data_IF_307670852687
#
_entry.id   IF_307670852687
#
_cell.length_a   1.000
_cell.length_b   1.000
_cell.length_c   1.000
_cell.angle_alpha   90.00
_cell.angle_beta   90.00
_cell.angle_gamma   90.00
#
_symmetry.space_group_name_H-M   'P 1'
#
loop_
_entity.id
_entity.type
_entity.pdbx_description
1 polymer ?
#
# COMPACT_ATOMS: atom_id res chain seq x y z
N UNK A 1 -4.19 22.50 14.41
CA UNK A 1 -3.71 21.08 13.78
C UNK A 1 -2.83 21.08 12.04
N UNK A 2 -3.49 21.83 11.37
CA UNK A 2 -2.88 22.51 10.15
C UNK A 2 -2.05 23.51 10.48
N UNK A 3 -2.11 24.17 11.49
CA UNK A 3 -1.35 25.50 11.67
C UNK A 3 -0.26 25.11 12.23
N UNK A 4 -0.25 23.62 13.09
CA UNK A 4 0.62 23.37 13.94
C UNK A 4 1.70 22.88 13.18
N UNK A 5 1.49 22.04 12.36
CA UNK A 5 2.07 21.58 10.82
C UNK A 5 2.57 22.71 10.22
N UNK A 6 1.71 24.25 9.75
CA UNK A 6 1.88 24.80 9.10
C UNK A 6 3.47 25.92 9.78
N UNK A 7 3.39 25.99 11.00
CA UNK A 7 4.42 26.66 11.72
C UNK A 7 5.84 25.62 11.88
N UNK A 8 5.65 24.28 12.03
CA UNK A 8 6.93 23.04 11.81
C UNK A 8 7.64 23.37 10.16
N UNK A 9 6.54 23.27 9.70
CA UNK A 9 7.01 23.39 7.93
C UNK A 9 7.75 24.48 8.18
N UNK A 10 7.32 26.22 8.28
CA UNK A 10 8.13 27.30 8.31
C UNK A 10 9.28 27.78 9.31
N UNK A 11 9.48 26.72 10.55
CA UNK A 11 10.82 26.75 11.13
C UNK A 11 11.49 25.81 10.77
N UNK A 12 11.22 24.96 9.98
CA UNK A 12 12.66 23.71 9.57
C UNK A 12 12.92 25.00 8.36
N UNK A 13 12.08 25.40 7.34
CA UNK A 13 12.75 26.61 6.25
C UNK A 13 13.55 27.45 6.71
N UNK A 14 12.90 28.44 7.93
CA UNK A 14 14.21 29.25 8.64
C UNK A 14 15.24 28.58 8.99
N UNK A 15 15.20 27.53 9.82
CA UNK A 15 16.07 26.76 10.52
C UNK A 15 17.43 26.16 9.10
N UNK A 16 16.91 25.51 8.12
CA UNK A 16 17.80 25.85 7.08
C UNK A 16 18.35 26.59 6.06
N UNK A 17 17.16 27.84 5.95
CA UNK A 17 17.93 29.18 5.73
C UNK A 17 19.35 29.78 6.48
N UNK A 18 19.05 29.74 7.75
CA UNK A 18 19.79 30.20 8.52
C UNK A 18 21.09 29.79 8.82
N UNK A 19 20.95 28.22 8.48
CA UNK A 19 22.20 27.25 8.77
C UNK A 19 22.85 27.31 6.81
N UNK A 20 22.34 27.58 6.37
CA UNK A 20 23.03 27.55 4.66
C UNK A 20 22.82 26.62 4.24
N UNK A 21 21.75 25.47 4.73
CA UNK A 21 21.69 24.09 3.87
C UNK A 21 20.34 24.37 2.76
N UNK A 22 20.01 25.57 2.89
CA UNK A 22 18.82 25.70 1.12
C UNK A 22 19.56 25.71 0.15
N UNK A 23 19.11 25.12 -1.02
CA UNK A 23 19.08 25.63 -2.22
C UNK A 23 19.40 27.13 -2.49
N UNK A 24 20.32 27.68 -3.83
CA UNK A 24 19.96 29.11 -3.55
C UNK A 24 18.72 29.35 -4.41
N UNK A 25 17.36 28.43 -4.76
CA UNK A 25 16.41 28.76 -5.66
C UNK A 25 15.55 29.01 -4.22
N UNK A 26 15.95 28.33 -3.19
CA UNK A 26 15.20 28.69 -1.62
C UNK A 26 15.28 29.17 -0.99
N UNK A 27 16.65 29.46 -0.69
CA UNK A 27 17.10 30.98 -0.04
C UNK A 27 16.86 32.06 -0.27
N UNK A 28 17.06 32.39 -1.71
CA UNK A 28 15.83 33.71 -2.53
C UNK A 28 15.40 33.41 -3.75
N UNK A 29 13.51 33.37 -2.99
CA UNK A 29 12.70 32.61 -3.75
C UNK A 29 12.35 33.46 -4.80
N UNK A 30 12.27 33.56 -5.98
CA UNK A 30 11.46 33.73 -6.87
C UNK A 30 10.64 33.30 -7.70
N UNK A 31 9.39 33.82 -8.50
CA UNK A 31 8.30 32.90 -8.70
C UNK A 31 9.00 31.92 -9.68
N UNK A 32 10.22 31.88 -10.91
CA UNK A 32 10.55 31.34 -11.53
C UNK A 32 11.74 30.66 -11.06
N UNK A 33 12.59 30.94 -9.68
CA UNK A 33 13.77 29.78 -8.97
C UNK A 33 12.47 29.27 -8.47
N UNK A 34 11.65 28.77 -7.82
CA UNK A 34 10.52 28.07 -6.86
C UNK A 34 10.20 26.69 -8.08
N UNK A 35 9.64 27.05 -9.38
CA UNK A 35 9.70 26.32 -10.50
C UNK A 35 10.53 25.26 -10.91
N UNK A 36 11.54 25.76 -11.30
CA UNK A 36 13.09 25.39 -11.46
C UNK A 36 13.63 24.34 -9.93
N UNK A 37 13.16 24.99 -8.69
CA UNK A 37 13.61 24.03 -8.00
C UNK A 37 12.64 22.98 -7.97
N UNK A 38 11.00 23.00 -8.21
CA UNK A 38 10.25 22.18 -8.30
C UNK A 38 10.51 20.46 -9.24
N UNK A 39 11.26 21.65 -10.53
CA UNK A 39 11.76 20.50 -11.44
C UNK A 39 13.11 19.68 -11.56
N UNK A 40 14.12 20.42 -10.48
CA UNK A 40 14.97 19.74 -9.42
C UNK A 40 14.49 18.66 -8.71
N UNK A 41 13.83 19.04 -7.65
CA UNK A 41 12.96 17.75 -6.09
C UNK A 41 12.55 16.86 -7.22
N UNK A 42 11.42 17.01 -8.56
CA UNK A 42 11.06 16.34 -9.03
C UNK A 42 11.49 14.98 -9.46
N UNK A 43 12.80 15.43 -10.14
CA UNK A 43 13.87 14.51 -10.85
C UNK A 43 14.53 13.85 -9.94
N UNK A 44 14.97 14.55 -8.94
CA UNK A 44 16.13 13.84 -8.04
C UNK A 44 15.55 13.17 -6.60
N UNK A 45 14.38 13.12 -6.31
CA UNK A 45 13.64 12.96 -5.26
C UNK A 45 12.44 12.25 -5.44
N UNK A 46 11.92 11.43 -6.68
CA UNK A 46 10.56 11.23 -6.75
C UNK A 46 9.70 9.92 -5.68
N UNK A 47 9.22 10.96 -5.31
CA UNK A 47 8.36 9.70 -3.84
C UNK A 47 7.07 10.28 -4.29
N UNK A 48 6.19 8.76 -4.29
CA UNK A 48 4.76 8.25 -4.71
C UNK A 48 3.88 9.16 -3.51
N UNK A 49 4.00 9.43 -2.47
CA UNK A 49 3.41 10.41 -1.35
C UNK A 49 3.30 11.90 -1.89
N UNK A 50 3.98 11.97 -2.74
CA UNK A 50 3.85 13.84 -3.12
C UNK A 50 3.16 13.77 -4.38
N UNK A 51 2.54 12.65 -4.38
CA UNK A 51 1.64 12.58 -5.88
C UNK A 51 0.34 13.48 -5.52
N UNK A 52 -0.54 13.61 -4.38
CA UNK A 52 -1.40 14.00 -4.42
C UNK A 52 -1.17 15.70 -3.84
N UNK A 53 -0.03 16.26 -3.94
CA UNK A 53 0.64 17.22 -3.84
C UNK A 53 0.77 17.87 -4.90
N UNK A 54 1.58 17.24 -5.72
CA UNK A 54 1.73 17.50 -6.51
C UNK A 54 0.45 17.43 -7.63
N UNK A 55 -0.27 17.20 -7.61
CA UNK A 55 -1.68 17.11 -8.31
C UNK A 55 -2.81 18.61 -7.82
N UNK A 56 -2.61 18.25 -5.95
CA UNK A 56 -3.33 19.56 -5.81
C UNK A 56 -2.48 20.79 -6.42
N UNK A 57 -1.33 20.93 -6.49
CA UNK A 57 -0.32 22.57 -6.86
C UNK A 57 -0.84 22.58 -8.37
N UNK A 58 -0.39 21.22 -9.56
CA UNK A 58 0.08 21.69 -10.19
C UNK A 58 -1.12 21.33 -11.34
N UNK A 59 -2.55 20.30 -11.11
CA UNK A 59 -3.01 19.78 -11.62
C UNK A 59 -3.08 17.96 -12.36
N UNK A 60 -3.61 17.61 -13.33
CA UNK A 60 -3.32 16.66 -13.56
C UNK A 60 -2.49 16.44 -14.32
N UNK A 61 -1.74 15.05 -13.62
CA UNK A 61 -0.25 14.78 -14.83
C UNK A 61 -0.76 14.02 -16.01
N UNK A 62 0.29 14.81 -17.02
CA UNK A 62 0.12 13.54 -18.50
C UNK A 62 0.34 12.24 -18.18
N UNK A 63 -0.44 11.51 -18.61
CA UNK A 63 -0.10 9.96 -18.24
C UNK A 63 0.86 9.37 -18.82
N UNK A 64 1.88 10.30 -19.95
CA UNK A 64 2.96 9.76 -20.71
C UNK A 64 4.14 10.92 -20.34
N UNK A 65 3.97 11.18 -19.26
CA UNK A 65 5.29 12.47 -19.13
C UNK A 65 5.03 12.42 -17.43
N UNK A 66 3.96 12.26 -16.90
CA UNK A 66 4.22 12.78 -15.58
C UNK A 66 4.09 14.20 -15.20
N UNK A 67 4.61 14.70 -14.25
CA UNK A 67 4.27 16.18 -13.82
C UNK A 67 5.55 17.05 -14.46
N UNK A 68 6.45 16.62 -14.93
CA UNK A 68 7.89 17.09 -15.65
C UNK A 68 7.00 18.52 -16.73
N UNK A 69 5.85 17.95 -17.50
CA UNK A 69 5.38 19.35 -18.50
C UNK A 69 4.97 20.53 -17.85
N UNK A 70 3.96 19.63 -17.13
CA UNK A 70 3.09 20.65 -16.35
C UNK A 70 3.78 21.30 -15.71
N UNK A 71 4.63 21.13 -14.89
CA UNK A 71 6.20 21.75 -14.00
C UNK A 71 6.43 23.10 -14.81
N UNK A 72 7.10 22.29 -16.09
CA UNK A 72 7.87 23.23 -16.58
C UNK A 72 7.04 24.26 -17.76
N UNK A 73 5.99 24.09 -17.84
CA UNK A 73 4.99 24.68 -18.86
C UNK A 73 4.12 26.06 -17.45
N UNK A 74 4.43 25.31 -16.29
CA UNK A 74 3.15 26.11 -15.37
C UNK A 74 3.16 27.64 -15.32
N UNK A 75 2.32 28.42 -15.15
CA UNK A 75 2.56 30.52 -14.98
C UNK A 75 2.95 30.25 -13.38
N UNK A 76 4.18 30.98 -13.81
CA UNK A 76 5.16 30.92 -12.25
C UNK A 76 4.16 32.37 -11.61
N UNK A 77 3.07 32.67 -11.88
CA UNK A 77 2.30 33.81 -10.74
C UNK A 77 1.55 32.54 -9.60
N UNK A 78 1.34 31.36 -10.18
CA UNK A 78 0.79 30.67 -9.35
C UNK A 78 1.60 30.52 -7.87
N UNK A 79 3.27 30.55 -7.63
CA UNK A 79 3.96 30.49 -6.86
C UNK A 79 3.73 31.98 -5.89
N UNK A 80 3.32 33.01 -6.27
CA UNK A 80 3.28 34.66 -5.78
C UNK A 80 2.44 34.33 -4.33
N UNK A 81 1.57 33.29 -3.74
CA UNK A 81 0.95 32.83 -2.67
C UNK A 81 2.32 32.75 -2.18
N UNK A 82 2.88 31.89 -2.24
CA UNK A 82 3.64 31.07 -1.17
C UNK A 82 5.53 31.93 -0.82
N UNK A 83 5.53 32.84 -2.17
CA UNK A 83 6.75 33.64 -1.55
C UNK A 83 5.85 34.64 -1.33
N UNK A 84 5.03 34.85 -1.16
CA UNK A 84 4.16 36.17 -0.17
C UNK A 84 3.89 35.63 1.32
N UNK A 85 4.01 34.52 1.44
CA UNK A 85 3.54 33.43 3.08
C UNK A 85 5.10 33.65 3.56
N UNK A 86 6.32 33.09 2.66
CA UNK A 86 7.69 33.35 2.99
C UNK A 86 7.96 34.44 3.65
N UNK A 87 7.48 35.85 3.12
CA UNK A 87 8.23 37.13 3.54
C UNK A 87 7.47 37.89 4.73
N UNK A 88 6.52 37.33 5.00
CA UNK A 88 5.35 37.78 5.82
C UNK A 88 4.31 36.69 6.28
N UNK A 89 4.91 36.00 7.46
CA UNK A 89 4.23 34.82 7.77
C UNK A 89 3.29 34.73 8.04
N UNK A 90 2.64 35.94 8.53
CA UNK A 90 1.62 36.74 9.39
C UNK A 90 0.54 36.40 8.00
N UNK A 91 0.64 36.35 7.18
CA UNK A 91 -0.59 36.45 6.07
C UNK A 91 -0.50 34.88 5.70
N UNK A 92 -2.42 34.50 5.69
CA UNK A 92 -2.56 33.35 5.35
C UNK A 92 -2.65 32.80 4.20
N UNK A 93 -1.94 31.60 3.94
CA UNK A 93 -2.05 30.48 2.27
C UNK A 93 -2.70 29.26 2.64
N UNK A 94 -3.16 28.82 1.33
CA UNK A 94 -3.91 27.80 0.52
C UNK A 94 -2.81 26.70 1.29
N UNK A 95 -3.50 25.32 2.27
CA UNK A 95 -2.78 24.13 2.73
C UNK A 95 -1.25 23.61 1.12
N UNK A 96 -1.75 24.02 0.10
CA UNK A 96 -1.23 22.91 -1.08
C UNK A 96 -0.04 24.03 -1.11
N UNK A 97 -0.10 25.22 -0.60
CA UNK A 97 1.63 25.93 -0.66
C UNK A 97 2.40 25.60 0.29
N UNK A 98 1.85 25.31 1.66
CA UNK A 98 2.12 24.86 2.84
C UNK A 98 2.74 23.59 2.76
N UNK A 99 2.17 22.74 1.46
CA UNK A 99 2.84 21.19 1.57
C UNK A 99 3.74 21.40 0.47
N UNK A 100 3.73 22.07 -0.70
CA UNK A 100 4.48 22.48 -1.53
C UNK A 100 5.88 22.41 -0.94
N UNK A 101 6.06 24.03 -0.24
CA UNK A 101 6.77 23.98 0.97
C UNK A 101 7.96 23.21 1.61
N UNK A 102 6.76 21.99 2.57
CA UNK A 102 7.19 20.96 2.66
C UNK A 102 7.91 20.30 2.27
N UNK A 103 7.51 19.25 0.96
CA UNK A 103 7.81 18.89 -0.19
C UNK A 103 9.45 19.48 -0.74
N UNK A 104 9.78 21.04 -0.94
CA UNK A 104 10.62 21.51 -1.67
C UNK A 104 11.68 21.84 -0.76
N UNK A 105 11.26 22.42 0.71
CA UNK A 105 12.69 21.58 1.92
C UNK A 105 12.94 20.00 2.23
N UNK A 106 12.21 19.32 1.91
CA UNK A 106 12.10 17.71 2.32
C UNK A 106 12.25 18.07 4.00
N UNK A 107 11.00 18.22 4.35
CA UNK A 107 10.16 18.30 5.64
C UNK A 107 10.10 16.98 5.48
N UNK A 108 9.89 16.25 6.52
CA UNK A 108 9.71 14.74 6.91
C UNK A 108 8.67 15.37 8.42
N UNK A 109 7.62 15.44 8.97
CA UNK A 109 6.42 14.38 8.30
C UNK A 109 5.90 14.46 7.02
N UNK A 110 5.85 15.06 5.72
CA UNK A 110 4.88 15.82 4.95
C UNK A 110 4.40 14.74 4.07
N UNK A 111 3.30 14.57 3.49
CA UNK A 111 2.35 15.48 3.48
C UNK A 111 1.39 15.05 4.81
N UNK A 112 0.50 16.30 4.91
CA UNK A 112 0.09 16.62 6.29
C UNK A 112 -0.55 15.23 6.60
N UNK A 113 -1.05 14.92 7.58
CA UNK A 113 -1.28 13.83 8.48
C UNK A 113 -2.07 14.30 9.75
N UNK A 114 -3.46 14.16 9.76
CA UNK A 114 -4.59 14.72 10.08
C UNK A 114 -4.48 14.03 11.33
N UNK A 115 -4.31 12.57 11.28
CA UNK A 115 -4.44 11.47 12.68
C UNK A 115 -2.98 11.56 13.26
N UNK A 116 -1.80 12.12 12.77
CA UNK A 116 -0.51 12.50 13.65
C UNK A 116 -0.69 13.54 14.55
N UNK A 117 -0.77 13.41 15.70
CA UNK A 117 -0.47 14.28 17.26
C UNK A 117 1.44 14.68 16.77
N UNK A 118 0.86 15.83 16.15
CA UNK A 118 2.28 17.11 15.90
C UNK A 118 2.95 17.17 17.81
N UNK A 119 3.20 16.22 18.23
CA UNK A 119 3.68 16.40 20.31
C UNK A 119 4.50 17.94 20.03
N UNK A 120 3.70 18.85 19.94
CA UNK A 120 4.13 20.20 20.51
C UNK A 120 5.12 19.48 21.74
N UNK A 121 6.72 19.64 21.84
CA UNK A 121 6.67 19.37 23.69
C UNK A 121 6.67 20.58 24.58
N UNK A 122 5.59 20.25 25.60
CA UNK A 122 4.86 21.02 26.29
C UNK A 122 5.88 22.41 27.16
N UNK A 123 6.41 22.53 26.26
CA UNK A 123 7.53 23.25 27.03
C UNK A 123 7.71 25.02 26.68
N UNK A 124 6.28 25.35 25.84
CA UNK A 124 6.01 26.01 24.98
C UNK A 124 4.56 27.06 25.52
N UNK A 125 3.56 26.39 26.18
CA UNK A 125 2.50 26.48 26.31
C UNK A 125 2.18 27.90 27.41
N UNK A 126 3.32 27.84 28.39
CA UNK A 126 2.92 28.67 29.51
C UNK A 126 3.10 30.54 28.96
N UNK A 127 3.05 30.82 28.25
CA UNK A 127 2.77 32.18 27.74
C UNK A 127 1.61 32.85 27.05
N UNK A 128 0.60 31.87 27.18
CA UNK A 128 -0.67 32.55 26.04
C UNK A 128 -1.77 31.68 27.16
N UNK A 129 -2.31 32.40 28.24
CA UNK A 129 -3.33 32.22 28.78
C UNK A 129 -3.28 33.13 30.22
N UNK A 130 -4.10 34.69 29.59
CA UNK A 130 -4.59 35.03 30.20
C UNK A 130 -5.66 36.38 29.29
N UNK A 131 -6.89 36.00 29.75
CA UNK A 131 -8.00 36.40 29.37
C UNK A 131 -9.46 35.93 28.16
N UNK A 132 -10.10 34.91 28.43
CA UNK A 132 -11.08 35.41 29.13
C UNK A 132 -12.68 34.62 29.09
N UNK A 133 -12.95 34.10 30.60
CA UNK A 133 -14.41 34.18 30.67
C UNK A 133 -15.31 32.90 30.24
N UNK A 134 -15.80 32.51 31.55
CA UNK A 134 -16.55 31.29 31.03
C UNK A 134 -18.29 31.83 31.52
N UNK A 135 -19.23 31.40 31.89
CA UNK A 135 -20.19 30.25 31.54
C UNK A 135 -21.34 30.31 31.04
N UNK A 136 -22.40 29.34 30.68
CA UNK A 136 -23.27 28.60 31.52
C UNK A 136 -23.59 27.61 30.76
N UNK A 137 -23.93 26.13 30.65
CA UNK A 137 -24.68 25.35 31.83
C UNK A 137 -26.25 25.02 31.25
N UNK A 138 -26.44 24.01 31.31
CA UNK A 138 -27.88 23.09 31.55
C UNK A 138 -27.93 21.94 31.35
N UNK A 139 -28.19 21.14 32.87
CA UNK A 139 -28.50 19.81 32.96
C UNK A 139 -29.37 18.51 32.60
N UNK A 140 -29.78 17.71 32.49
CA UNK A 140 -30.49 17.48 33.96
C UNK A 140 -30.81 16.21 33.55
N UNK A 141 -30.17 14.99 34.46
CA UNK A 141 -30.77 14.26 34.96
C UNK A 141 -31.71 13.11 34.68
N UNK A 142 -31.92 11.61 35.28
CA UNK A 142 -31.78 10.61 35.99
C UNK A 142 -32.41 9.19 35.86
N UNK A 143 -32.13 7.94 36.67
CA UNK A 143 -32.85 7.10 37.06
C UNK A 143 -33.36 5.81 36.42
N UNK A 144 -33.00 4.91 36.27
CA UNK A 144 -33.30 3.66 37.13
C UNK A 144 -34.07 2.86 37.08
N UNK A 145 -34.53 1.38 37.37
CA UNK A 145 -33.63 0.25 38.03
C UNK A 145 -35.12 -1.00 37.89
N UNK A 146 -34.66 -1.99 38.20
CA UNK A 146 -35.44 -3.33 38.19
C UNK A 146 -35.85 -4.34 37.46
N UNK A 147 -35.46 -5.28 37.14
CA UNK A 147 -35.52 -6.70 37.92
C UNK A 147 -37.13 -7.23 37.44
N UNK A 148 -37.42 -8.55 36.93
CA UNK A 148 -37.52 -9.93 37.55
C UNK A 148 -37.82 -10.72 36.36
N UNK A 149 -37.13 -12.32 36.32
CA UNK A 149 -37.55 -13.67 35.42
C UNK A 149 -39.12 -13.96 36.22
N UNK A 150 -39.25 -15.26 36.36
CA UNK A 150 -38.83 -16.43 35.55
C UNK A 150 -40.32 -16.87 34.87
N UNK A 151 -40.06 -18.23 34.04
CA UNK A 151 -39.95 -19.50 34.00
C UNK A 151 -40.00 -20.12 33.51
N UNK A 152 -39.26 -21.49 33.01
CA UNK A 152 -39.63 -23.12 32.01
C UNK A 152 -40.32 -23.22 32.70
N UNK A 153 -41.08 -24.71 31.79
CA UNK A 153 -39.92 -25.77 31.25
C UNK A 153 -40.69 -26.84 30.30
N UNK A 154 -39.87 -27.35 29.61
CA UNK A 154 -40.20 -28.98 29.19
C UNK A 154 -41.13 -29.04 28.30
N UNK A 155 -40.68 -29.93 26.67
CA UNK A 155 -40.60 -31.62 26.68
C UNK A 155 -40.29 -31.82 24.91
N UNK A 156 -40.16 -33.21 25.16
CA UNK A 156 -39.10 -33.99 24.38
C UNK A 156 -40.47 -34.11 22.84
N UNK A 157 -40.26 -34.63 21.78
CA UNK A 157 -39.66 -35.56 21.20
C UNK A 157 -38.64 -35.96 19.46
N UNK A 158 -38.24 -37.13 19.67
CA UNK A 158 -37.65 -37.72 18.30
C UNK A 158 -38.17 -37.82 17.02
N UNK A 159 -38.09 -38.16 15.92
CA UNK A 159 -37.75 -38.95 15.03
C UNK A 159 -36.81 -39.03 14.02
N UNK A 160 -36.47 -40.19 13.75
CA UNK A 160 -35.13 -40.46 12.24
C UNK A 160 -35.57 -39.79 11.03
N UNK A 161 -34.25 -39.63 10.83
CA UNK A 161 -33.66 -39.33 9.42
C UNK A 161 -32.79 -40.17 8.39
N UNK A 162 -33.12 -40.76 7.80
CA UNK A 162 -31.97 -42.04 7.22
C UNK A 162 -31.20 -41.02 6.21
N UNK A 163 -30.00 -41.76 5.95
CA UNK A 163 -28.63 -41.46 5.33
C UNK A 163 -28.82 -42.29 3.91
N UNK A 164 -28.53 -41.71 2.77
CA UNK A 164 -28.73 -42.44 2.06
C UNK A 164 -26.92 -42.61 1.85
N UNK A 165 -26.68 -44.28 1.22
CA UNK A 165 -25.54 -44.60 0.80
C UNK A 165 -24.97 -44.06 -0.37
N UNK A 166 -23.79 -43.50 -0.69
CA UNK A 166 -23.46 -43.16 -2.01
C UNK A 166 -22.43 -44.40 -2.39
N UNK A 167 -22.52 -44.95 -3.62
CA UNK A 167 -22.11 -45.84 -4.44
C UNK A 167 -20.75 -45.56 -4.80
N UNK A 168 -19.95 -45.89 -4.97
CA UNK A 168 -18.66 -45.80 -5.38
C UNK A 168 -18.78 -46.31 -6.65
N UNK A 169 -18.09 -45.63 -7.64
CA UNK A 169 -17.60 -45.64 -8.84
C UNK A 169 -16.62 -46.36 -9.05
N UNK A 170 -16.65 -47.25 -9.59
CA UNK A 170 -15.71 -48.26 -10.57
C UNK A 170 -14.68 -47.44 -11.51
N UNK A 171 -13.51 -47.80 -11.82
CA UNK A 171 -12.41 -46.84 -13.17
C UNK A 171 -13.26 -48.40 -14.39
N UNK A 172 -13.44 -47.83 -15.65
CA UNK A 172 -13.30 -48.93 -16.47
C UNK A 172 -12.23 -48.09 -17.42
N UNK A 173 -10.78 -49.46 -17.86
CA UNK A 173 -9.70 -48.78 -18.21
C UNK A 173 -9.97 -49.36 -19.45
N UNK A 174 -9.92 -48.19 -20.24
CA UNK A 174 -10.29 -48.61 -22.01
C UNK A 174 -8.53 -48.76 -22.35
N UNK A 175 -8.36 -50.25 -23.07
CA UNK A 175 -7.87 -50.46 -23.30
C UNK A 175 -7.68 -50.05 -25.21
N UNK A 176 -7.31 -49.52 -25.24
CA UNK A 176 -6.73 -48.73 -26.84
C UNK A 176 -5.45 -50.03 -27.81
N UNK A 177 -5.94 -50.89 -28.00
CA UNK A 177 -5.52 -52.01 -29.28
C UNK A 177 -4.81 -51.28 -30.31
N UNK A 178 -3.22 -50.75 -30.23
CA UNK A 178 -2.20 -50.20 -31.90
C UNK A 178 -1.82 -51.85 -32.33
N UNK A 179 -1.64 -52.25 -33.47
CA UNK A 179 -0.79 -52.91 -33.63
C UNK A 179 -0.03 -52.29 -34.48
N UNK A 180 1.64 -52.75 -33.37
CA UNK A 180 3.04 -52.28 -33.45
C UNK A 180 3.79 -53.82 -34.21
N UNK A 181 3.54 -53.01 -35.15
CA UNK A 181 5.38 -54.04 -36.43
C UNK A 181 6.19 -53.87 -36.13
N UNK A 182 7.17 -54.64 -35.95
CA UNK A 182 8.80 -54.37 -35.50
C UNK A 182 9.14 -53.22 -35.88
N UNK A 183 9.11 -53.13 -37.46
CA UNK A 183 9.98 -52.28 -38.02
C UNK A 183 9.47 -51.20 -37.89
N UNK A 184 8.55 -50.63 -37.36
CA UNK A 184 8.48 -49.26 -36.59
C UNK A 184 8.69 -48.92 -35.41
N UNK A 185 9.25 -50.22 -34.48
CA UNK A 185 10.03 -50.31 -33.12
C UNK A 185 11.43 -49.61 -33.43
N UNK A 186 12.12 -49.99 -34.59
CA UNK A 186 13.43 -49.99 -34.85
C UNK A 186 13.71 -48.50 -35.58
N UNK A 187 12.68 -47.92 -36.18
CA UNK A 187 12.99 -46.51 -36.30
C UNK A 187 12.42 -45.50 -35.51
N UNK A 188 11.81 -46.04 -34.32
CA UNK A 188 11.01 -45.13 -33.45
C UNK A 188 12.68 -45.52 -32.38
N UNK A 189 13.00 -46.07 -32.16
CA UNK A 189 14.32 -46.39 -31.14
C UNK A 189 15.45 -45.35 -31.66
N UNK A 190 15.59 -45.54 -33.15
CA UNK A 190 16.61 -44.83 -33.79
C UNK A 190 16.22 -43.24 -33.63
N UNK A 191 15.11 -42.83 -33.60
CA UNK A 191 14.50 -41.10 -33.56
C UNK A 191 14.52 -40.87 -32.33
N UNK A 192 14.72 -41.92 -30.89
CA UNK A 192 14.71 -41.74 -29.72
C UNK A 192 16.39 -41.68 -29.48
N UNK A 193 17.18 -42.40 -30.28
CA UNK A 193 18.91 -42.45 -29.60
C UNK A 193 18.76 -40.53 -30.57
N UNK A 194 18.92 -40.68 -31.62
CA UNK A 194 18.98 -39.14 -32.62
C UNK A 194 19.17 -38.07 -31.30
N UNK A 195 16.98 -38.16 -31.13
CA UNK A 195 17.05 -37.14 -30.56
C UNK A 195 17.38 -36.59 -29.01
N UNK A 196 17.50 -37.91 -28.06
CA UNK A 196 18.46 -37.60 -27.44
C UNK A 196 20.23 -37.32 -27.67
N UNK A 197 20.56 -37.71 -28.32
CA UNK A 197 21.90 -37.52 -28.73
C UNK A 197 21.91 -35.56 -29.08
N UNK A 198 21.18 -35.52 -29.45
CA UNK A 198 20.84 -34.08 -29.99
C UNK A 198 20.35 -33.27 -28.78
N UNK A 199 19.63 -33.71 -28.15
CA UNK A 199 19.28 -33.32 -26.46
C UNK A 199 20.84 -32.99 -25.81
N UNK A 200 21.48 -34.38 -25.45
CA UNK A 200 22.85 -34.26 -25.10
C UNK A 200 23.89 -33.35 -25.48
N UNK A 201 23.62 -33.33 -26.76
CA UNK A 201 24.85 -32.47 -27.52
C UNK A 201 24.42 -30.75 -27.21
N UNK A 202 23.08 -30.48 -26.88
CA UNK A 202 22.74 -28.92 -26.42
C UNK A 202 22.48 -29.04 -25.17
N UNK A 203 22.41 -29.97 -24.18
CA UNK A 203 22.86 -29.56 -23.12
C UNK A 203 23.86 -29.88 -22.50
N UNK A 204 25.16 -30.25 -23.19
CA UNK A 204 26.88 -30.09 -23.14
C UNK A 204 27.15 -28.46 -23.43
N UNK A 205 26.51 -28.33 -24.65
CA UNK A 205 26.65 -26.59 -24.85
C UNK A 205 26.03 -25.64 -24.38
N UNK A 206 25.27 -25.93 -23.00
CA UNK A 206 25.13 -25.15 -22.46
C UNK A 206 23.85 -23.72 -22.98
N UNK A 207 23.21 -23.93 -24.32
CA UNK A 207 22.55 -22.96 -24.22
C UNK A 207 20.90 -23.60 -23.88
N UNK A 208 20.33 -24.33 -23.36
CA UNK A 208 19.17 -24.78 -23.20
C UNK A 208 18.67 -24.37 -21.40
N UNK A 209 19.65 -24.49 -20.73
CA UNK A 209 19.85 -24.56 -19.21
C UNK A 209 19.65 -22.99 -18.75
N UNK A 210 19.39 -21.71 -19.82
CA UNK A 210 19.22 -20.51 -20.01
C UNK A 210 17.64 -19.74 -20.44
N UNK A 211 16.92 -20.97 -21.00
CA UNK A 211 15.68 -21.25 -21.20
C UNK A 211 14.54 -21.62 -20.22
N UNK A 212 14.87 -22.21 -19.37
CA UNK A 212 14.15 -22.45 -17.76
C UNK A 212 14.14 -22.01 -16.63
N UNK A 213 14.01 -21.25 -15.84
CA UNK A 213 14.46 -20.93 -14.65
C UNK A 213 15.93 -20.33 -14.29
N UNK A 214 16.60 -19.16 -15.09
CA UNK A 214 17.51 -18.87 -14.21
C UNK A 214 17.20 -18.58 -12.62
N UNK A 215 18.45 -19.68 -11.81
CA UNK A 215 18.38 -19.64 -10.68
C UNK A 215 19.11 -18.19 -10.10
N UNK A 216 17.92 -17.52 -9.77
CA UNK A 216 18.01 -15.97 -9.04
C UNK A 216 19.03 -16.23 -8.07
N UNK A 217 20.17 -16.39 -7.86
CA UNK A 217 20.97 -16.69 -6.76
C UNK A 217 20.45 -15.17 -5.53
N UNK A 218 19.78 -16.23 -4.40
CA UNK A 218 19.08 -15.22 -3.55
C UNK A 218 19.90 -14.04 -3.60
N UNK A 219 20.69 -13.67 -3.07
CA UNK A 219 21.62 -12.28 -3.36
C UNK A 219 20.84 -11.23 -4.32
N UNK A 220 20.42 -11.77 -5.22
CA UNK A 220 20.54 -10.77 -6.35
C UNK A 220 18.85 -10.56 -7.35
N UNK A 221 18.35 -11.55 -6.18
CA UNK A 221 16.70 -11.38 -5.99
C UNK A 221 15.66 -10.11 -5.56
N UNK A 222 15.25 -10.00 -5.92
CA UNK A 222 14.26 -8.94 -5.47
C UNK A 222 12.97 -9.83 -5.45
N UNK A 223 11.83 -8.56 -5.95
CA UNK A 223 10.27 -8.99 -5.38
C UNK A 223 8.90 -7.71 -5.92
N UNK A 224 8.18 -8.04 -6.50
CA UNK A 224 7.32 -7.56 -6.54
C UNK A 224 6.29 -7.74 -6.49
N UNK A 225 5.19 -6.44 -5.98
CA UNK A 225 3.66 -6.74 -5.49
C UNK A 225 2.74 -6.81 -6.90
N UNK A 226 2.08 -8.57 -7.23
CA UNK A 226 1.10 -8.55 -8.46
C UNK A 226 -0.20 -7.65 -8.56
N UNK A 227 -0.66 -7.40 -7.65
CA UNK A 227 -2.05 -7.21 -6.64
C UNK A 227 -2.77 -7.82 -5.78
N UNK A 228 -2.22 -8.93 -5.43
CA UNK A 228 -2.73 -10.08 -4.52
C UNK A 228 -1.39 -10.79 -3.86
N UNK A 229 -0.39 -11.08 -4.25
CA UNK A 229 0.41 -11.59 -3.68
C UNK A 229 1.95 -10.87 -4.20
N UNK A 230 3.45 -11.51 -3.63
CA UNK A 230 4.55 -10.88 -4.28
C UNK A 230 4.62 -11.83 -5.01
N UNK A 231 5.55 -11.66 -5.93
CA UNK A 231 6.50 -12.84 -7.22
C UNK A 231 8.12 -12.28 -7.67
N UNK A 232 8.41 -13.60 -7.60
CA UNK A 232 10.36 -13.06 -7.18
C UNK A 232 10.64 -12.34 -8.71
N UNK A 233 11.27 -11.60 -9.01
CA UNK A 233 12.21 -10.88 -10.31
C UNK A 233 13.38 -10.84 -10.11
N UNK A 234 14.35 -10.31 -11.08
CA UNK A 234 15.46 -10.48 -11.03
C UNK A 234 15.42 -8.44 -10.77
N UNK A 235 16.38 -8.26 -9.58
CA UNK A 235 16.45 -6.95 -9.35
C UNK A 235 16.63 -5.55 -10.28
N UNK A 236 16.73 -5.98 -11.35
CA UNK A 236 17.85 -5.00 -13.03
C UNK A 236 16.38 -4.63 -13.75
N UNK A 237 15.18 -5.18 -13.35
CA UNK A 237 13.94 -5.16 -14.02
C UNK A 237 13.19 -4.31 -13.47
N UNK A 238 12.58 -3.89 -14.14
CA UNK A 238 11.35 -2.69 -13.69
C UNK A 238 9.77 -3.35 -14.07
N UNK A 239 8.83 -3.21 -13.25
CA UNK A 239 7.94 -3.67 -13.58
C UNK A 239 6.96 -2.62 -13.30
N UNK A 240 5.89 -1.98 -14.18
CA UNK A 240 5.39 -0.76 -14.70
C UNK A 240 4.04 -0.50 -13.18
N UNK A 241 4.06 0.04 -12.74
CA UNK A 241 3.05 0.79 -11.78
C UNK A 241 3.52 0.21 -9.99
N UNK A 242 4.75 -0.92 -10.00
CA UNK A 242 4.77 -1.41 -8.45
C UNK A 242 6.31 -1.30 -8.31
N UNK A 243 6.80 -1.75 -7.22
CA UNK A 243 8.02 -1.24 -6.56
C UNK A 243 8.52 -2.53 -6.67
N UNK A 244 9.79 -2.93 -7.39
CA UNK A 244 10.60 -3.77 -6.91
C UNK A 244 11.25 -3.86 -5.92
N UNK A 245 11.56 -4.42 -4.95
CA UNK A 245 12.16 -4.15 -3.81
C UNK A 245 13.02 -5.76 -3.35
N UNK A 246 13.96 -5.38 -2.23
CA UNK A 246 14.86 -6.70 -2.18
C UNK A 246 13.64 -8.02 -1.54
N UNK A 247 14.01 -9.38 -2.04
CA UNK A 247 13.31 -10.41 -1.47
C UNK A 247 13.61 -10.53 -0.18
N UNK A 248 12.35 -10.65 0.26
CA UNK A 248 11.84 -10.99 1.74
C UNK A 248 11.23 -12.57 1.61
N UNK A 249 11.83 -13.80 1.97
CA UNK A 249 11.37 -15.29 1.48
C UNK A 249 10.05 -15.46 2.49
N UNK A 250 10.05 -14.77 3.63
CA UNK A 250 8.74 -14.67 4.39
C UNK A 250 7.45 -13.92 3.88
N UNK A 251 7.52 -12.26 3.35
CA UNK A 251 6.56 -11.90 2.78
C UNK A 251 6.05 -12.80 1.01
N UNK A 252 6.87 -13.35 0.70
CA UNK A 252 6.79 -13.65 -0.82
C UNK A 252 6.27 -15.04 -0.66
N UNK A 253 6.26 -16.02 0.74
CA UNK A 253 5.22 -17.47 0.88
C UNK A 253 4.11 -16.99 1.64
N UNK A 254 4.16 -16.19 2.50
CA UNK A 254 3.02 -15.60 3.54
C UNK A 254 1.91 -14.61 3.23
N UNK A 255 2.67 -13.64 3.06
CA UNK A 255 1.90 -12.18 2.34
C UNK A 255 1.39 -12.45 1.01
N UNK A 256 -0.36 -12.43 1.33
CA UNK A 256 -1.39 -12.16 0.07
C UNK A 256 -2.47 -11.12 0.81
N UNK A 257 -3.37 -10.89 0.06
CA UNK A 257 -4.64 -10.23 -0.64
C UNK A 257 -5.51 -11.33 0.15
N UNK A 258 -6.36 -11.42 0.71
CA UNK A 258 -7.45 -12.28 0.67
C UNK A 258 -8.32 -11.15 -0.52
N UNK A 259 -8.93 -12.18 -1.12
CA UNK A 259 -9.67 -11.59 -2.91
C UNK A 259 -11.01 -11.75 -1.95
N UNK A 260 -11.17 -13.12 -1.08
CA UNK A 260 -13.08 -13.67 -0.99
C UNK A 260 -12.80 -13.40 0.38
N UNK A 261 -13.30 -12.05 1.04
CA UNK A 261 -13.99 -11.97 2.35
C UNK A 261 -14.88 -12.81 3.23
N UNK A 262 -15.70 -13.52 2.07
CA UNK A 262 -16.77 -14.56 2.85
C UNK A 262 -16.29 -15.24 3.52
N UNK A 263 -15.05 -15.84 2.72
CA UNK A 263 -14.18 -17.10 3.50
C UNK A 263 -13.74 -17.06 4.85
N UNK A 264 -13.74 -16.13 5.16
CA UNK A 264 -12.53 -15.58 6.57
C UNK A 264 -13.88 -16.11 7.97
N UNK A 265 -13.39 -16.38 8.43
CA UNK A 265 -14.11 -17.05 9.37
C UNK A 265 -13.93 -16.30 11.17
N UNK A 266 -14.56 -16.23 12.03
CA UNK A 266 -14.54 -15.81 13.84
C UNK A 266 -12.71 -16.10 13.80
N UNK A 267 -12.26 -17.62 14.13
CA UNK A 267 -10.97 -17.72 13.72
C UNK A 267 -10.15 -16.98 13.52
N UNK A 268 -10.08 -16.25 12.34
CA UNK A 268 -9.38 -15.27 11.65
C UNK A 268 -8.62 -14.06 12.32
N UNK A 269 -9.83 -13.94 13.38
CA UNK A 269 -9.78 -12.89 14.07
C UNK A 269 -8.41 -12.94 15.00
N UNK A 270 -7.39 -11.47 14.99
CA UNK A 270 -6.16 -11.29 15.07
C UNK A 270 -5.22 -12.12 14.31
N UNK A 271 -5.76 -12.71 13.20
CA UNK A 271 -4.48 -13.44 12.53
C UNK A 271 -4.26 -12.99 11.28
N UNK A 272 -5.72 -11.97 10.73
CA UNK A 272 -5.73 -11.55 9.25
C UNK A 272 -5.68 -10.07 9.74
N UNK A 273 -5.38 -9.51 9.19
CA UNK A 273 -4.79 -7.95 8.87
C UNK A 273 -6.04 -7.22 8.01
N UNK A 274 -6.18 -6.27 8.01
CA UNK A 274 -7.06 -5.19 7.20
C UNK A 274 -6.42 -3.92 7.54
N UNK A 275 -6.82 -3.13 6.03
CA UNK A 275 -7.28 -1.45 6.21
C UNK A 275 -8.40 -1.21 5.84
N UNK A 276 -9.08 0.23 6.12
CA UNK A 276 -9.64 0.56 5.47
C UNK A 276 -9.29 2.01 4.41
N UNK A 277 -9.28 1.87 2.94
CA UNK A 277 -9.35 3.16 2.57
C UNK A 277 -10.36 3.14 1.07
N UNK A 278 -10.04 4.76 1.02
CA UNK A 278 -10.99 5.25 -0.18
C UNK A 278 -12.38 4.46 0.01
N UNK A 279 -12.97 4.43 1.40
CA UNK A 279 -14.19 3.40 1.28
C UNK A 279 -14.34 2.07 1.31
N UNK A 280 -13.21 1.60 0.78
CA UNK A 280 -12.99 0.09 0.32
C UNK A 280 -12.36 -0.61 1.36
N UNK A 281 -12.48 -2.21 2.08
CA UNK A 281 -12.02 -2.76 3.17
C UNK A 281 -11.21 -3.40 2.09
N UNK A 282 -9.69 -3.69 2.38
CA UNK A 282 -8.86 -5.05 2.14
C UNK A 282 -8.17 -5.98 3.33
N UNK A 283 -8.61 -7.26 3.22
CA UNK A 283 -8.01 -8.24 4.01
C UNK A 283 -6.84 -8.73 3.68
N UNK A 284 -5.65 -9.29 4.63
CA UNK A 284 -4.37 -9.70 4.02
C UNK A 284 -4.03 -11.09 5.30
N UNK A 285 -2.99 -11.43 4.59
CA UNK A 285 -2.69 -12.69 5.61
C UNK A 285 -1.49 -12.82 6.60
N UNK A 286 -1.00 -11.21 6.26
CA UNK A 286 0.24 -10.54 7.12
C UNK A 286 0.13 -9.49 7.71
N UNK A 287 0.78 -9.15 8.77
CA UNK A 287 0.68 -7.59 8.81
C UNK A 287 2.21 -6.70 8.35
N UNK A 288 1.76 -5.40 8.96
CA UNK A 288 3.00 -4.55 8.79
C UNK A 288 2.76 -3.70 7.43
N UNK A 289 3.13 -2.91 7.08
CA UNK A 289 3.56 -1.92 5.67
C UNK A 289 2.34 -2.39 4.46
N UNK A 290 1.23 -1.73 3.96
CA UNK A 290 0.46 -2.33 2.64
C UNK A 290 2.14 -2.47 2.14
N UNK A 291 1.60 -3.09 0.69
CA UNK A 291 2.34 -3.74 -0.08
C UNK A 291 2.33 -2.36 -1.45
N UNK A 292 1.15 -1.82 -1.68
CA UNK A 292 0.83 -0.36 -2.17
C UNK A 292 1.45 0.87 -1.78
N UNK A 293 0.62 1.08 -0.89
CA UNK A 293 0.89 2.45 -0.10
C UNK A 293 1.86 2.25 2.00
N UNK A 294 2.86 1.68 1.50
CA UNK A 294 4.16 1.65 2.01
C UNK A 294 3.54 2.58 3.53
N UNK A 295 3.72 3.95 3.47
CA UNK A 295 2.72 4.66 4.58
C UNK A 295 1.95 4.11 5.47
N UNK A 296 1.27 3.02 5.28
CA UNK A 296 0.16 2.57 6.17
C UNK A 296 0.22 1.39 6.07
N UNK A 297 0.16 1.31 7.89
CA UNK A 297 0.26 -0.30 8.04
C UNK A 297 -1.05 -1.15 8.49
N UNK A 298 -1.24 -2.09 7.91
CA UNK A 298 -2.17 -3.33 8.51
C UNK A 298 -2.38 -3.62 9.47
N UNK A 299 -3.61 -3.19 10.11
CA UNK A 299 -3.65 -3.17 11.04
C UNK A 299 -4.47 -4.98 11.93
N UNK A 300 -4.50 -5.44 12.97
CA UNK A 300 -5.49 -6.44 13.17
C UNK A 300 -6.71 -7.25 12.58
N UNK A 301 -7.07 -7.75 12.15
CA UNK A 301 -8.70 -8.37 12.11
C UNK A 301 -9.49 -7.95 13.48
N UNK A 302 -10.48 -7.74 14.01
CA UNK A 302 -11.05 -6.79 15.47
C UNK A 302 -12.58 -7.92 14.79
N UNK A 303 -13.25 -8.03 16.22
CA UNK A 303 -14.62 -8.64 16.26
C UNK A 303 -15.22 -7.67 15.42
N UNK A 304 -15.26 -6.51 16.05
CA UNK A 304 -16.30 -5.70 15.20
C UNK A 304 -15.85 -5.29 14.16
N UNK A 305 -14.69 -5.79 13.38
CA UNK A 305 -14.24 -5.32 11.91
C UNK A 305 -14.94 -6.55 10.99
N UNK A 306 -15.28 -7.64 11.61
CA UNK A 306 -15.32 -8.66 11.13
C UNK A 306 -17.26 -9.20 11.44
N UNK A 307 -17.92 -8.74 12.12
CA UNK A 307 -19.30 -8.00 12.11
C UNK A 307 -19.57 -7.20 11.11
N UNK A 308 -18.99 -6.37 11.31
CA UNK A 308 -19.57 -5.07 10.74
C UNK A 308 -19.60 -5.24 8.84
N UNK A 309 -18.05 -5.96 8.46
CA UNK A 309 -17.52 -5.70 6.89
C UNK A 309 -17.52 -7.52 6.65
N UNK A 310 -17.46 -8.63 7.54
CA UNK A 310 -17.52 -10.06 6.58
C UNK A 310 -18.27 -10.54 7.04
N UNK A 311 -19.05 -10.76 8.10
CA UNK A 311 -20.53 -11.39 8.52
C UNK A 311 -21.63 -11.34 6.98
N UNK A 312 -21.61 -9.72 6.68
CA UNK A 312 -22.73 -9.82 5.89
C UNK A 312 -22.36 -9.99 5.02
N UNK A 313 -21.60 -10.72 4.18
CA UNK A 313 -21.12 -10.96 3.21
C UNK A 313 -21.23 -12.65 2.83
N UNK A 314 -21.64 -13.51 4.07
CA UNK A 314 -22.04 -14.52 4.21
C UNK A 314 -23.49 -14.97 3.92
N UNK A 315 -24.25 -14.38 3.64
CA UNK A 315 -25.78 -14.48 3.73
C UNK A 315 -26.29 -14.35 2.21
#
# INVERSE_FOLDING_TARGET
MFDDYTKLVLQDYETKKAAGLLPLNLSKPTPARLRDECLIAYKGRPQRKDENMLRDFFGKADNDIGYWRIVKKCAIDRFRPLINFLKKPTIRTDEKNVELLAWLIDFEPRPFQLSSRYDLNDEEKDMIDEKTGQPENDRIAEAQKGVLSPDEPIDEKDEEGEMPVFLNPQPVLNEHKYPFKLSTALIIIVVLALSGLFIYQNIRKGELLNAMGTTLNRRDACMYWTGDHYQQIPCGQKVYGTMVIALDSEKLVHFKKITKPDTLSEADIRRVFYIKYGGKIEFYTGGGPHPVYTDRSLKPLTAYIYEKYILPLKH
#
